data_IF_000892868878
#
_entry.id   IF_000892868878
#
_cell.length_a   1.000
_cell.length_b   1.000
_cell.length_c   1.000
_cell.angle_alpha   90.00
_cell.angle_beta   90.00
_cell.angle_gamma   90.00
#
_symmetry.space_group_name_H-M   'P 1'
#
loop_
_entity.id
_entity.type
_entity.pdbx_description
1 polymer ?
#
# COMPACT_ATOMS: atom_id res chain seq x y z
N UNK A 1 32.22 10.28 -11.36
CA UNK A 1 30.70 9.74 -11.58
C UNK A 1 31.19 8.24 -11.37
N UNK A 2 30.19 7.69 -10.10
CA UNK A 2 30.12 6.49 -9.97
C UNK A 2 29.15 6.10 -11.30
N UNK A 3 29.19 5.17 -12.43
CA UNK A 3 28.65 4.60 -13.00
C UNK A 3 27.71 3.73 -12.09
N UNK A 4 26.41 3.34 -12.14
CA UNK A 4 25.77 2.57 -11.31
C UNK A 4 25.92 0.90 -12.08
N UNK A 5 26.61 -0.26 -11.86
CA UNK A 5 26.67 -1.34 -12.19
C UNK A 5 25.34 -2.16 -13.17
N UNK A 6 25.25 -2.33 -14.36
CA UNK A 6 23.98 -2.48 -14.86
C UNK A 6 23.75 -3.83 -14.28
N UNK A 7 24.88 -4.53 -14.18
CA UNK A 7 24.38 -5.75 -13.18
C UNK A 7 23.64 -6.27 -12.16
N UNK A 8 23.90 -4.61 -10.55
CA UNK A 8 23.35 -4.53 -9.72
C UNK A 8 21.95 -3.70 -9.82
N UNK A 9 21.54 -3.23 -10.97
CA UNK A 9 20.03 -3.04 -11.58
C UNK A 9 19.39 -3.90 -11.91
N UNK A 10 19.74 -4.87 -12.75
CA UNK A 10 19.42 -6.04 -12.99
C UNK A 10 18.75 -6.84 -11.79
N UNK A 11 19.72 -6.84 -10.78
CA UNK A 11 19.58 -7.94 -9.84
C UNK A 11 18.09 -7.33 -8.76
N UNK A 12 18.57 -5.68 -8.70
CA UNK A 12 17.87 -5.05 -8.38
C UNK A 12 16.26 -5.08 -8.76
N UNK A 13 15.96 -5.21 -9.66
CA UNK A 13 14.47 -5.31 -10.73
C UNK A 13 13.69 -6.56 -10.97
N UNK A 14 15.06 -7.76 -10.83
CA UNK A 14 14.28 -8.90 -10.61
C UNK A 14 13.59 -9.22 -8.88
N UNK A 15 14.62 -8.47 -8.05
CA UNK A 15 13.84 -8.62 -6.75
C UNK A 15 12.82 -8.05 -6.43
N UNK A 16 12.79 -6.70 -6.80
CA UNK A 16 11.44 -5.86 -6.76
C UNK A 16 10.71 -6.58 -7.65
N UNK A 17 10.64 -7.27 -8.78
CA UNK A 17 9.44 -7.66 -9.37
C UNK A 17 9.32 -9.09 -8.85
N UNK A 18 9.62 -9.65 -8.04
CA UNK A 18 9.52 -11.04 -7.07
C UNK A 18 8.98 -10.98 -6.40
N UNK A 19 9.06 -10.12 -5.56
CA UNK A 19 8.51 -9.58 -3.77
C UNK A 19 7.60 -9.15 -4.03
N UNK A 20 6.23 -10.02 -3.98
CA UNK A 20 5.29 -8.89 -3.71
C UNK A 20 5.00 -8.69 -1.91
N UNK A 21 5.88 -7.97 -1.56
CA UNK A 21 5.53 -7.80 -0.37
C UNK A 21 3.77 -7.91 0.46
N UNK A 22 3.32 -9.06 0.68
CA UNK A 22 2.16 -8.64 1.34
C UNK A 22 1.91 -8.50 2.33
N UNK A 23 0.80 -7.36 2.61
CA UNK A 23 0.82 -7.53 4.56
C UNK A 23 0.07 -8.57 5.22
N UNK A 24 0.09 -8.77 6.53
CA UNK A 24 -0.01 -10.06 6.69
C UNK A 24 -1.62 -9.50 7.96
N UNK A 25 -2.20 -10.09 7.78
CA UNK A 25 -3.64 -9.96 8.53
C UNK A 25 -3.97 -11.53 9.29
N UNK A 26 -4.80 -10.84 10.42
CA UNK A 26 -5.48 -12.36 11.17
C UNK A 26 -6.70 -12.54 10.26
N UNK A 27 -7.25 -13.25 10.56
CA UNK A 27 -8.49 -13.81 10.48
C UNK A 27 -9.06 -14.24 11.35
N UNK A 28 -10.43 -13.73 11.80
CA UNK A 28 -11.40 -14.72 12.85
C UNK A 28 -12.39 -14.69 11.65
N UNK A 29 -13.16 -15.75 11.98
CA UNK A 29 -14.76 -16.20 11.41
C UNK A 29 -15.37 -17.10 12.55
N UNK A 30 -16.91 -16.57 12.27
CA UNK A 30 -17.37 -17.29 14.11
C UNK A 30 -18.52 -17.67 12.44
N UNK A 31 -19.21 -19.09 12.84
CA UNK A 31 -20.72 -19.78 12.40
C UNK A 31 -21.11 -20.38 13.05
N UNK A 32 -22.10 -19.70 13.76
CA UNK A 32 -23.24 -20.09 14.35
C UNK A 32 -24.57 -20.52 13.57
N UNK A 33 -24.96 -21.78 13.76
CA UNK A 33 -26.28 -22.37 13.46
C UNK A 33 -27.51 -20.90 13.15
N UNK A 34 -27.91 -20.82 12.63
CA UNK A 34 -29.42 -20.02 12.12
C UNK A 34 -28.40 -18.36 12.37
N UNK A 35 -27.49 -17.89 12.63
CA UNK A 35 -26.97 -16.48 12.51
C UNK A 35 -26.23 -16.09 11.22
N UNK A 36 -25.78 -15.20 10.98
CA UNK A 36 -25.10 -14.64 9.88
C UNK A 36 -23.70 -15.14 9.93
N UNK A 37 -22.92 -15.23 9.09
CA UNK A 37 -21.66 -15.25 8.99
C UNK A 37 -21.04 -13.91 9.66
N UNK A 38 -19.86 -14.08 10.38
CA UNK A 38 -19.45 -13.17 10.85
C UNK A 38 -17.55 -13.34 10.67
N UNK A 39 -17.32 -12.63 10.40
CA UNK A 39 -15.70 -12.21 9.61
C UNK A 39 -15.45 -11.31 10.72
N UNK A 40 -14.06 -10.94 10.97
CA UNK A 40 -13.54 -10.14 11.48
C UNK A 40 -11.89 -10.24 10.96
N UNK A 41 -11.26 -9.00 10.47
CA UNK A 41 -10.07 -8.96 9.80
C UNK A 41 -9.15 -8.37 10.66
N UNK A 42 -7.46 -8.55 10.53
CA UNK A 42 -7.36 -7.38 11.45
C UNK A 42 -5.73 -7.44 10.84
N UNK A 43 -5.26 -5.72 10.48
CA UNK A 43 -3.66 -5.92 10.02
C UNK A 43 -2.99 -6.36 10.82
N UNK A 44 -1.76 -6.71 10.91
CA UNK A 44 -0.74 -6.84 12.22
C UNK A 44 -0.04 -5.95 12.30
N UNK A 45 0.29 -5.06 11.71
CA UNK A 45 1.33 -4.30 11.69
C UNK A 45 0.80 -2.61 12.71
N UNK A 46 -0.46 -2.59 11.53
CA UNK A 46 -1.55 -1.32 12.31
C UNK A 46 -2.31 -1.28 13.35
N UNK A 47 -2.57 -2.76 13.83
CA UNK A 47 -3.76 -3.48 14.26
C UNK A 47 -5.38 -2.78 13.79
N UNK A 48 -5.73 -2.29 12.87
CA UNK A 48 -6.46 -1.84 12.30
C UNK A 48 -7.91 -3.01 11.63
N UNK A 49 -9.08 -3.04 12.44
CA UNK A 49 -9.09 -4.25 12.15
C UNK A 49 -10.63 -3.50 11.39
N UNK A 50 -11.36 -4.63 10.80
CA UNK A 50 -12.89 -4.72 10.20
C UNK A 50 -13.67 -5.47 10.76
N UNK A 51 -14.81 -5.42 11.11
CA UNK A 51 -15.86 -6.75 11.42
C UNK A 51 -16.84 -6.56 10.29
N UNK A 52 -17.40 -7.62 9.53
CA UNK A 52 -18.54 -7.81 8.72
C UNK A 52 -19.87 -8.77 8.72
N UNK A 53 -20.64 -8.65 8.60
CA UNK A 53 -21.88 -9.64 8.51
C UNK A 53 -21.90 -9.91 7.43
N UNK A 54 -21.87 -11.40 6.75
CA UNK A 54 -22.36 -11.86 5.51
C UNK A 54 -24.27 -11.86 5.35
N UNK A 55 -24.56 -11.83 4.29
CA UNK A 55 -26.04 -11.70 3.93
C UNK A 55 -26.49 -13.42 3.89
N UNK A 56 -26.00 -14.43 4.10
CA UNK A 56 -26.14 -15.62 4.07
C UNK A 56 -26.13 -16.34 5.83
N UNK A 57 -27.66 -16.71 6.17
CA UNK A 57 -27.61 -17.21 7.56
C UNK A 57 -27.03 -18.82 7.26
N UNK A 58 -26.08 -19.39 8.36
CA UNK A 58 -25.38 -20.46 8.43
C UNK A 58 -26.91 -21.56 8.80
N UNK A 59 -26.59 -22.77 8.58
CA UNK A 59 -27.81 -23.62 8.27
C UNK A 59 -26.91 -25.50 8.86
N UNK A 60 -28.57 -25.81 9.21
CA UNK A 60 -27.72 -27.44 9.91
C UNK A 60 -27.72 -27.96 8.70
N UNK A 61 -26.67 -28.80 8.49
CA UNK A 61 -26.69 -29.81 7.50
C UNK A 61 -27.07 -31.00 7.80
N UNK A 62 -27.46 -31.80 6.97
CA UNK A 62 -28.88 -32.91 6.68
C UNK A 62 -27.44 -34.27 6.82
N UNK A 63 -26.46 -33.76 6.18
CA UNK A 63 -25.74 -34.78 5.89
C UNK A 63 -24.17 -34.15 6.41
N UNK A 64 -22.84 -34.75 5.68
CA UNK A 64 -21.78 -33.92 6.06
C UNK A 64 -21.52 -32.54 6.07
N UNK A 65 -21.52 -31.47 7.12
CA UNK A 65 -20.92 -30.67 7.19
C UNK A 65 -19.96 -30.01 6.66
N UNK A 66 -20.00 -28.67 6.55
CA UNK A 66 -18.15 -27.93 5.78
C UNK A 66 -17.16 -28.45 6.83
N UNK A 67 -15.87 -28.59 6.76
CA UNK A 67 -14.89 -28.66 7.58
C UNK A 67 -13.79 -27.65 7.75
N UNK A 68 -13.57 -27.61 8.51
CA UNK A 68 -12.48 -25.76 9.08
C UNK A 68 -11.70 -26.14 7.98
N UNK A 69 -11.19 -27.47 7.64
CA UNK A 69 -9.97 -27.08 6.65
C UNK A 69 -10.14 -26.67 5.11
N UNK A 70 -11.59 -26.60 4.78
CA UNK A 70 -12.22 -26.57 3.73
C UNK A 70 -12.74 -24.90 3.59
N UNK A 71 -13.23 -24.19 4.91
CA UNK A 71 -12.97 -23.12 5.23
C UNK A 71 -11.88 -22.06 5.49
N UNK A 72 -10.57 -22.72 5.88
CA UNK A 72 -9.43 -22.20 5.79
C UNK A 72 -8.91 -22.20 4.43
N UNK A 73 -9.23 -23.22 3.45
CA UNK A 73 -8.66 -23.20 2.23
C UNK A 73 -9.08 -21.86 1.34
N UNK A 74 -10.61 -21.78 1.62
CA UNK A 74 -11.09 -20.75 0.97
C UNK A 74 -10.57 -19.27 1.50
N UNK A 75 -10.75 -19.03 2.66
CA UNK A 75 -10.52 -17.68 3.75
C UNK A 75 -8.90 -17.38 3.26
N UNK A 76 -7.97 -18.36 2.86
CA UNK A 76 -6.70 -18.31 2.73
C UNK A 76 -6.46 -17.64 1.28
N UNK A 77 -7.16 -17.40 -0.15
CA UNK A 77 -7.14 -16.98 -0.73
C UNK A 77 -6.95 -15.86 -1.54
N UNK A 78 -6.02 -14.86 -1.17
CA UNK A 78 -6.54 -13.54 -0.80
C UNK A 78 -5.94 -13.36 -2.77
N UNK A 79 -5.96 -13.96 -3.66
CA UNK A 79 -5.32 -13.31 -4.38
C UNK A 79 -4.64 -12.24 -5.09
N UNK A 80 -4.77 -11.56 -6.16
CA UNK A 80 -3.79 -9.97 -6.57
C UNK A 80 -4.22 -9.02 -5.06
N UNK A 81 -4.76 -9.33 -4.45
CA UNK A 81 -4.63 -8.48 -3.02
C UNK A 81 -3.06 -8.64 -2.23
N UNK A 82 -2.76 -6.68 -2.00
CA UNK A 82 -2.09 -6.43 -0.82
C UNK A 82 -1.87 -7.36 0.28
N UNK A 83 -2.69 -8.31 0.61
CA UNK A 83 -2.59 -9.16 1.89
C UNK A 83 -2.16 -10.42 1.84
N UNK A 84 -2.10 -10.86 2.86
CA UNK A 84 -1.68 -12.42 2.99
C UNK A 84 -2.18 -12.89 4.19
N UNK A 85 -3.33 -13.62 4.05
CA UNK A 85 -3.68 -14.10 5.74
C UNK A 85 -2.52 -15.19 6.63
N UNK A 86 -2.33 -14.38 7.34
CA UNK A 86 -1.46 -15.04 8.14
C UNK A 86 -1.74 -16.12 9.64
N UNK A 87 -2.73 -15.77 10.30
CA UNK A 87 -3.21 -16.62 11.03
C UNK A 87 -5.18 -16.88 10.63
N UNK A 88 -5.49 -17.86 10.78
CA UNK A 88 -7.01 -18.18 10.75
C UNK A 88 -7.74 -18.64 12.08
N UNK A 89 -8.94 -18.31 12.89
CA UNK A 89 -9.26 -18.78 13.93
C UNK A 89 -10.64 -18.95 13.56
N UNK A 90 -10.95 -19.88 13.57
CA UNK A 90 -12.32 -20.40 13.14
C UNK A 90 -13.32 -21.18 14.16
N UNK A 91 -14.90 -20.24 15.01
CA UNK A 91 -15.56 -20.79 15.53
C UNK A 91 -16.67 -21.45 14.83
N UNK A 92 -16.91 -22.45 15.05
CA UNK A 92 -18.17 -22.72 14.37
C UNK A 92 -19.22 -23.78 15.00
N UNK A 93 -20.15 -24.29 14.78
CA UNK A 93 -20.77 -25.08 15.73
C UNK A 93 -20.54 -26.51 14.35
N UNK A 94 -20.94 -27.20 15.18
CA UNK A 94 -21.19 -29.04 14.20
C UNK A 94 -22.15 -29.16 13.59
N UNK A 95 -22.04 -29.72 12.29
CA UNK A 95 -23.17 -30.24 11.46
C UNK A 95 -23.73 -29.14 10.55
N UNK A 96 -22.34 -28.12 10.46
CA UNK A 96 -23.58 -26.96 9.75
C UNK A 96 -23.06 -26.95 7.96
N UNK A 97 -23.59 -26.49 7.01
CA UNK A 97 -23.64 -25.69 6.11
C UNK A 97 -23.59 -24.37 5.35
N UNK A 98 -22.57 -24.14 4.49
CA UNK A 98 -22.35 -22.73 4.42
C UNK A 98 -21.98 -22.56 2.48
N UNK A 99 -22.55 -21.49 2.01
CA UNK A 99 -21.93 -21.72 0.63
C UNK A 99 -21.17 -20.95 0.52
N UNK A 100 -20.06 -21.85 -0.65
CA UNK A 100 -18.45 -21.14 -0.73
C UNK A 100 -18.47 -19.73 -1.33
N UNK A 101 -19.82 -20.04 -2.02
CA UNK A 101 -19.52 -18.42 -2.52
C UNK A 101 -19.99 -17.29 -1.48
N UNK A 102 -20.37 -17.40 -0.58
CA UNK A 102 -20.94 -16.56 0.97
C UNK A 102 -19.66 -16.22 1.43
N UNK A 103 -18.90 -17.39 1.61
CA UNK A 103 -16.98 -17.03 2.57
C UNK A 103 -16.66 -16.56 1.37
N UNK A 104 -16.55 -16.21 0.52
CA UNK A 104 -15.52 -16.06 -0.79
C UNK A 104 -16.05 -14.74 -0.79
N UNK A 105 -17.10 -13.95 -0.79
CA UNK A 105 -17.53 -12.48 -1.08
C UNK A 105 -17.39 -12.26 0.43
N UNK A 106 -17.52 -12.90 1.14
CA UNK A 106 -17.11 -11.62 3.02
C UNK A 106 -15.97 -12.05 3.18
N UNK A 107 -15.11 -12.63 2.46
CA UNK A 107 -13.50 -12.49 2.52
C UNK A 107 -13.46 -11.01 1.94
N UNK A 108 -13.92 -10.81 0.55
CA UNK A 108 -13.58 -10.29 -0.81
C UNK A 108 -13.70 -8.72 0.04
N UNK A 109 -15.14 -9.01 0.15
CA UNK A 109 -15.37 -7.19 0.90
C UNK A 109 -15.14 -6.99 1.61
N UNK A 110 -14.41 -7.86 2.91
CA UNK A 110 -13.59 -7.58 4.62
C UNK A 110 -12.27 -7.18 3.82
N UNK A 111 -11.41 -7.22 3.14
CA UNK A 111 -10.03 -6.97 2.50
C UNK A 111 -10.52 -6.02 1.85
N UNK A 112 -11.45 -5.68 0.86
CA UNK A 112 -11.55 -4.26 0.21
C UNK A 112 -12.24 -3.13 1.49
N UNK A 113 -12.34 -3.58 2.22
CA UNK A 113 -13.03 -2.64 3.27
C UNK A 113 -11.53 -2.73 3.98
N UNK A 114 -10.76 -2.81 4.62
CA UNK A 114 -9.67 -3.07 5.81
C UNK A 114 -9.01 -2.66 4.53
N UNK A 115 -8.53 -2.81 3.47
CA UNK A 115 -7.38 -2.25 2.30
C UNK A 115 -7.98 -0.29 2.37
N UNK A 116 -9.71 -0.09 2.14
CA UNK A 116 -9.91 1.61 2.23
C UNK A 116 -9.79 2.29 3.84
N UNK A 117 -9.83 1.59 5.17
CA UNK A 117 -9.48 1.70 6.22
C UNK A 117 -8.12 2.38 6.27
N UNK A 118 -7.02 1.31 5.85
CA UNK A 118 -5.83 1.46 5.89
C UNK A 118 -5.64 2.96 4.70
N UNK A 119 -5.80 2.42 3.62
CA UNK A 119 -5.83 3.98 2.97
C UNK A 119 -6.10 5.51 3.85
N UNK A 120 -7.44 5.26 4.31
CA UNK A 120 -7.75 5.87 5.59
C UNK A 120 -6.60 6.84 6.62
N UNK A 121 -5.90 5.72 7.51
CA UNK A 121 -5.10 6.43 8.34
C UNK A 121 -3.95 6.66 7.83
N UNK A 122 -3.95 6.84 6.42
CA UNK A 122 -2.91 7.56 6.24
C UNK A 122 -2.51 9.10 5.30
N UNK A 123 -4.23 8.73 5.43
CA UNK A 123 -4.72 10.39 4.98
C UNK A 123 -4.07 11.34 5.77
N UNK A 124 -3.10 12.35 5.60
CA UNK A 124 -2.86 14.06 6.01
C UNK A 124 -4.02 14.52 5.91
N UNK A 125 -4.16 15.18 7.50
CA UNK A 125 -5.34 16.67 7.26
C UNK A 125 -4.55 17.37 6.59
N UNK A 126 -5.64 18.31 5.56
CA UNK A 126 -4.58 19.28 5.30
C UNK A 126 -4.44 20.33 5.88
N UNK A 127 -3.95 20.84 6.41
CA UNK A 127 -3.38 21.95 7.28
C UNK A 127 -3.21 23.12 6.38
N UNK A 128 -4.17 24.19 6.47
CA UNK A 128 -4.53 25.38 5.57
C UNK A 128 -3.37 26.11 6.51
N UNK A 129 -2.10 26.17 6.08
CA UNK A 129 -1.19 26.95 6.88
C UNK A 129 -1.15 28.44 5.97
N UNK A 130 -1.90 29.37 6.54
CA UNK A 130 -1.49 30.56 6.22
C UNK A 130 -0.21 31.47 6.24
N UNK A 131 0.80 30.83 5.24
CA UNK A 131 1.97 31.59 5.72
C UNK A 131 1.71 32.98 5.30
N UNK A 132 1.79 33.70 6.51
CA UNK A 132 2.04 35.03 7.00
C UNK A 132 3.76 35.16 5.91
N UNK A 133 3.80 35.56 4.69
CA UNK A 133 4.77 35.46 4.13
C UNK A 133 5.16 36.96 4.00
N UNK A 134 6.16 37.38 5.02
CA UNK A 134 6.26 39.15 4.89
C UNK A 134 7.48 38.51 4.01
N UNK A 135 7.07 39.88 3.15
CA UNK A 135 7.79 40.08 2.35
C UNK A 135 9.14 41.12 2.19
N UNK A 136 9.93 40.12 2.96
CA UNK A 136 10.97 41.46 3.39
C UNK A 136 11.64 41.59 1.73
N UNK A 137 11.62 42.72 1.61
CA UNK A 137 12.19 43.64 -0.34
C UNK A 137 13.63 43.20 0.79
N UNK A 138 14.59 42.19 0.90
CA UNK A 138 15.98 42.03 0.03
C UNK A 138 16.43 42.92 -0.26
N UNK A 139 16.53 44.50 -0.61
CA UNK A 139 17.07 45.64 -1.07
C UNK A 139 18.58 45.17 -0.61
N UNK A 140 19.38 43.97 -1.58
CA UNK A 140 20.84 43.98 -1.96
C UNK A 140 21.12 44.75 -2.64
N UNK A 141 21.88 45.67 -1.93
CA UNK A 141 23.19 46.53 -2.42
C UNK A 141 24.19 45.83 -3.07
N UNK A 142 24.12 44.58 -2.68
CA UNK A 142 25.47 43.78 -4.11
C UNK A 142 25.10 43.75 -5.27
N UNK A 143 26.30 44.02 -5.90
CA UNK A 143 25.95 44.09 -7.57
C UNK A 143 25.73 42.55 -8.09
N UNK A 144 24.76 42.36 -8.77
CA UNK A 144 24.31 41.22 -9.58
C UNK A 144 25.35 40.59 -10.13
N UNK A 145 26.13 39.77 -9.44
CA UNK A 145 26.98 38.81 -10.26
C UNK A 145 26.29 37.25 -11.23
N UNK A 146 26.86 37.77 -12.48
CA UNK A 146 26.53 36.79 -13.43
C UNK A 146 27.10 35.72 -13.35
N UNK A 147 26.88 33.98 -12.89
CA UNK A 147 28.02 32.85 -13.36
C UNK A 147 27.36 32.12 -14.23
N UNK A 148 28.48 31.57 -15.51
CA UNK A 148 28.33 30.89 -16.59
C UNK A 148 28.57 29.80 -15.57
N UNK A 149 27.78 28.52 -16.10
CA UNK A 149 28.22 27.65 -15.84
C UNK A 149 28.19 26.55 -17.30
N UNK A 150 29.29 25.52 -17.68
CA UNK A 150 29.42 24.92 -19.05
C UNK A 150 29.44 23.55 -18.38
N UNK A 151 28.77 22.79 -19.11
CA UNK A 151 28.96 21.30 -18.67
C UNK A 151 30.31 20.61 -20.07
N UNK A 152 30.56 21.67 -20.91
CA UNK A 152 31.29 20.65 -21.55
C UNK A 152 31.87 22.50 -22.75
N UNK A 153 33.07 22.31 -22.72
CA UNK A 153 33.59 23.18 -23.75
C UNK A 153 33.80 23.62 -25.14
N UNK A 154 33.28 23.42 -26.01
CA UNK A 154 32.99 23.56 -27.41
C UNK A 154 33.89 24.60 -28.25
N UNK A 155 33.94 23.79 -29.28
CA UNK A 155 35.29 24.96 -30.20
C UNK A 155 34.13 25.97 -30.71
N UNK A 156 32.80 25.80 -31.23
CA UNK A 156 31.67 26.53 -31.49
C UNK A 156 31.14 27.31 -31.07
N UNK A 157 31.63 27.51 -29.76
CA UNK A 157 31.18 28.95 -28.78
C UNK A 157 32.17 29.69 -28.60
N UNK A 158 32.35 31.06 -28.99
CA UNK A 158 32.97 31.90 -28.81
C UNK A 158 32.83 32.80 -27.40
N UNK A 159 33.82 32.48 -26.20
CA UNK A 159 34.29 32.74 -25.47
C UNK A 159 35.19 34.25 -25.27
N UNK A 160 35.58 35.08 -25.98
CA UNK A 160 35.87 36.19 -26.12
C UNK A 160 34.39 37.21 -25.78
N UNK A 161 33.35 37.14 -26.01
CA UNK A 161 32.43 37.95 -25.97
C UNK A 161 31.67 37.55 -24.61
N UNK A 162 31.95 37.06 -24.04
CA UNK A 162 31.16 37.17 -22.04
C UNK A 162 31.83 38.16 -21.54
N UNK A 163 30.40 39.73 -22.22
CA UNK A 163 30.90 40.76 -21.75
C UNK A 163 30.79 41.13 -20.80
N UNK A 164 29.46 39.72 -20.20
CA UNK A 164 28.56 40.69 -18.70
C UNK A 164 28.59 38.83 -17.78
N UNK A 165 29.45 38.73 -18.18
CA UNK A 165 29.99 37.33 -17.16
C UNK A 165 30.86 37.70 -16.17
N UNK A 166 30.69 37.81 -14.74
CA UNK A 166 31.42 37.91 -13.63
C UNK A 166 32.43 36.35 -13.39
N UNK A 167 31.92 35.12 -13.21
CA UNK A 167 32.42 34.03 -13.58
C UNK A 167 31.98 33.06 -14.59
N UNK A 168 32.80 31.82 -14.74
CA UNK A 168 32.82 30.79 -15.42
C UNK A 168 32.83 29.52 -14.68
N UNK A 169 32.69 28.54 -14.63
CA UNK A 169 32.60 27.11 -14.09
C UNK A 169 32.57 26.15 -15.13
N UNK A 170 33.45 25.59 -15.69
CA UNK A 170 33.74 24.17 -16.25
C UNK A 170 33.78 22.90 -15.66
#
# INVERSE_FOLDING_TARGET
>A
YKTVSIKLNQEMDQKIGKENIKRKVNCNIELKQDETIKLELQDIDTNISVKLEGDSVVKKADNAGITSKRIEEQLSKTGNTIFKIANINIKMDESIIVPISSLNEIRRRGLEELEHKLLESFKREQVNLKLDVKEEKFISKEEVKVTLCLNKISKEIDYTNLKNVDNVYI
#
